data_IF_418798845254
#
_entry.id   IF_418798845254
#
_cell.length_a   1.000
_cell.length_b   1.000
_cell.length_c   1.000
_cell.angle_alpha   90.00
_cell.angle_beta   90.00
_cell.angle_gamma   90.00
#
_symmetry.space_group_name_H-M   'P 1'
#
loop_
_entity.id
_entity.type
_entity.pdbx_description
1 polymer ?
#
# COMPACT_ATOMS: atom_id res chain seq x y z
N UNK A 1 9.48 -14.92 14.52
CA UNK A 1 8.09 -13.61 14.76
C UNK A 1 8.72 -12.66 15.55
N UNK A 2 8.44 -11.62 15.29
CA UNK A 2 9.19 -9.74 15.32
C UNK A 2 7.75 -9.57 15.89
N UNK A 3 7.75 -8.54 16.98
CA UNK A 3 6.65 -8.05 17.52
C UNK A 3 6.94 -6.50 17.16
N UNK A 4 5.78 -5.79 17.00
CA UNK A 4 6.18 -4.08 16.58
C UNK A 4 5.03 -3.63 17.79
N UNK A 5 5.40 -2.88 18.53
CA UNK A 5 4.79 -2.03 19.64
C UNK A 5 3.97 -1.08 19.31
N UNK A 6 2.84 -0.21 18.24
CA UNK A 6 2.58 1.01 18.01
C UNK A 6 1.61 1.95 19.01
N UNK A 7 1.47 2.92 19.45
CA UNK A 7 0.47 3.51 19.72
C UNK A 7 -0.55 3.85 18.97
N UNK A 8 -2.29 3.35 19.30
CA UNK A 8 -2.93 3.55 18.46
C UNK A 8 -3.86 4.78 19.09
N UNK A 9 -4.55 5.79 17.96
CA UNK A 9 -5.50 6.60 18.41
C UNK A 9 -6.85 5.63 18.78
N UNK A 10 -7.68 6.22 19.91
CA UNK A 10 -8.99 5.47 20.11
C UNK A 10 -9.62 5.51 19.21
N UNK A 11 -10.16 6.02 18.04
CA UNK A 11 -10.29 6.16 17.19
C UNK A 11 -10.25 4.43 16.42
N UNK A 12 -8.76 4.52 16.23
CA UNK A 12 -8.45 2.47 15.51
C UNK A 12 -8.79 1.93 15.93
N UNK A 13 -8.41 1.90 17.85
CA UNK A 13 -8.77 1.28 18.81
C UNK A 13 -10.24 0.15 18.66
N UNK A 14 -10.97 1.95 18.48
CA UNK A 14 -12.63 1.25 18.59
C UNK A 14 -12.91 0.66 16.94
N UNK A 15 -12.54 0.71 15.74
CA UNK A 15 -12.20 -0.04 14.43
C UNK A 15 -12.23 -1.13 14.44
N UNK A 16 -10.92 -1.68 14.87
CA UNK A 16 -10.36 -2.77 15.47
C UNK A 16 -11.31 -3.83 16.18
N UNK A 17 -11.72 -3.07 17.69
CA UNK A 17 -12.56 -3.46 18.29
C UNK A 17 -13.78 -4.23 17.63
N UNK A 18 -14.42 -2.98 16.75
CA UNK A 18 -15.64 -3.21 15.62
C UNK A 18 -15.77 -4.52 14.95
N UNK A 19 -14.10 -4.23 13.77
CA UNK A 19 -13.87 -5.70 13.19
C UNK A 19 -13.91 -6.76 13.73
N UNK A 20 -13.80 -7.28 14.93
CA UNK A 20 -13.11 -8.19 15.54
C UNK A 20 -15.07 -8.63 16.63
N UNK A 21 -15.61 -7.63 16.98
CA UNK A 21 -17.13 -8.00 16.97
C UNK A 21 -17.83 -8.49 16.04
N UNK A 22 -17.99 -7.54 14.67
CA UNK A 22 -18.33 -8.59 13.33
C UNK A 22 -17.68 -9.96 13.19
N UNK A 23 -17.10 -10.02 13.49
CA UNK A 23 -16.50 -11.45 13.42
C UNK A 23 -15.31 -11.55 12.38
N UNK A 24 -15.03 -10.46 11.86
CA UNK A 24 -13.95 -10.72 10.89
C UNK A 24 -12.50 -10.94 10.93
N UNK A 25 -12.38 -11.08 12.35
CA UNK A 25 -11.32 -11.73 12.47
C UNK A 25 -11.34 -12.31 14.11
N UNK A 26 -10.41 -13.19 14.29
CA UNK A 26 -10.31 -13.89 16.16
C UNK A 26 -10.01 -13.34 16.79
N UNK A 27 -8.73 -12.20 16.80
CA UNK A 27 -8.58 -10.85 17.67
C UNK A 27 -7.61 -9.76 17.11
N UNK A 28 -7.71 -8.59 17.60
CA UNK A 28 -7.30 -7.35 17.19
C UNK A 28 -6.01 -7.56 16.69
N UNK A 29 -5.32 -8.25 16.96
CA UNK A 29 -3.71 -8.67 15.90
C UNK A 29 -3.91 -9.09 14.61
N UNK A 30 -4.84 -10.27 14.34
CA UNK A 30 -5.64 -11.04 13.14
C UNK A 30 -5.74 -9.46 12.40
N UNK A 31 -6.47 -8.70 13.07
CA UNK A 31 -7.21 -7.64 12.47
C UNK A 31 -6.37 -6.86 11.36
N UNK A 32 -5.01 -6.28 12.31
CA UNK A 32 -3.69 -5.62 11.98
C UNK A 32 -3.22 -6.59 11.11
N UNK A 33 -2.80 -7.77 10.85
CA UNK A 33 -2.12 -8.57 10.16
C UNK A 33 -2.65 -8.44 8.64
N UNK A 34 -4.54 -8.70 9.26
CA UNK A 34 -4.58 -8.70 7.86
C UNK A 34 -5.00 -7.37 6.70
N UNK A 35 -5.27 -6.13 7.58
CA UNK A 35 -5.06 -4.36 7.17
C UNK A 35 -3.52 -4.13 6.36
N UNK A 36 -2.42 -4.90 6.83
CA UNK A 36 -1.30 -4.58 6.54
C UNK A 36 -0.94 -5.66 5.06
N UNK A 37 -1.30 -6.65 5.09
CA UNK A 37 -1.19 -7.96 3.85
C UNK A 37 -2.15 -7.19 2.65
N UNK A 38 -3.45 -6.42 3.14
CA UNK A 38 -4.18 -5.89 2.14
C UNK A 38 -3.70 -4.45 2.04
N UNK A 39 -2.71 -3.73 2.52
CA UNK A 39 -2.15 -2.47 2.31
C UNK A 39 -0.80 -2.88 1.33
N UNK A 40 0.18 -3.86 1.18
CA UNK A 40 0.81 -4.29 0.29
C UNK A 40 0.26 -4.67 -0.99
N UNK A 41 -0.88 -5.06 -1.30
CA UNK A 41 -1.32 -5.46 -2.34
C UNK A 41 -1.97 -4.31 -2.79
N UNK A 42 -2.55 -3.46 -2.18
CA UNK A 42 -3.09 -1.64 -2.68
C UNK A 42 -1.99 -1.22 -3.45
N UNK A 43 -0.67 -1.22 -2.57
CA UNK A 43 0.66 -0.50 -2.98
C UNK A 43 0.71 -1.25 -4.38
N UNK A 44 0.89 -2.16 -4.42
CA UNK A 44 1.15 -3.08 -6.08
C UNK A 44 0.45 -2.25 -7.29
N UNK A 45 -1.10 -2.58 -6.64
CA UNK A 45 -2.18 -2.08 -7.67
C UNK A 45 -2.17 -0.45 -7.44
N UNK A 46 -1.66 0.45 -6.71
CA UNK A 46 -1.53 1.92 -7.03
C UNK A 46 -0.42 1.85 -7.64
N UNK A 47 1.06 1.77 -7.52
CA UNK A 47 2.17 1.62 -8.66
C UNK A 47 2.00 1.71 -10.09
N UNK A 48 0.77 0.36 -10.15
CA UNK A 48 0.54 0.08 -11.78
C UNK A 48 -0.80 1.02 -12.23
N UNK A 49 -1.46 1.87 -11.52
CA UNK A 49 -2.67 2.57 -11.71
C UNK A 49 -1.63 4.03 -12.13
N UNK A 50 -0.81 4.14 -11.08
CA UNK A 50 0.20 5.55 -11.61
C UNK A 50 1.33 5.60 -12.74
N UNK A 51 1.74 4.20 -13.02
CA UNK A 51 2.37 4.23 -14.54
C UNK A 51 1.34 4.30 -15.34
N UNK A 52 0.85 3.83 -15.77
CA UNK A 52 -0.78 3.80 -16.89
C UNK A 52 -1.40 5.62 -16.65
N UNK A 53 -0.87 5.77 -15.73
CA UNK A 53 -1.71 7.61 -15.94
C UNK A 53 -0.38 8.06 -16.05
N UNK A 54 1.04 7.60 -15.98
CA UNK A 54 2.22 8.33 -16.47
C UNK A 54 2.24 8.44 -17.64
N UNK A 55 2.09 6.92 -18.45
CA UNK A 55 1.59 6.76 -20.05
C UNK A 55 1.07 7.37 -20.94
N UNK A 56 -0.33 7.64 -19.98
CA UNK A 56 -1.56 8.45 -20.38
C UNK A 56 -1.03 10.06 -20.27
N UNK A 57 -0.53 10.12 -19.59
CA UNK A 57 0.46 12.10 -19.82
C UNK A 57 1.35 11.96 -20.69
N UNK A 58 1.74 11.27 -21.30
CA UNK A 58 3.01 10.90 -22.36
C UNK A 58 4.67 11.39 -21.25
N UNK A 59 4.26 11.22 -20.28
CA UNK A 59 5.84 10.87 -19.43
C UNK A 59 6.64 9.81 -19.04
N UNK A 60 6.26 9.20 -19.98
CA UNK A 60 7.18 8.19 -20.24
C UNK A 60 8.04 7.89 -21.40
N UNK A 61 9.45 7.83 -21.04
CA UNK A 61 10.67 7.78 -22.24
C UNK A 61 10.36 6.43 -23.25
N UNK A 62 10.63 6.38 -24.43
CA UNK A 62 10.78 5.28 -24.98
C UNK A 62 11.98 5.63 -25.98
N UNK A 63 12.66 4.46 -26.57
CA UNK A 63 14.12 4.51 -27.29
C UNK A 63 15.48 3.96 -26.72
N UNK A 64 16.25 4.01 -27.31
CA UNK A 64 17.74 3.65 -26.71
C UNK A 64 17.78 4.53 -25.72
N UNK A 65 18.14 3.46 -24.76
CA UNK A 65 18.73 4.09 -23.14
C UNK A 65 19.72 4.73 -23.10
N UNK A 66 21.31 4.56 -23.88
CA UNK A 66 21.90 5.48 -24.28
C UNK A 66 21.54 7.11 -24.39
N UNK A 67 20.13 7.07 -25.06
CA UNK A 67 19.81 8.38 -25.81
C UNK A 67 18.88 9.08 -24.60
N UNK A 68 18.45 8.20 -23.82
CA UNK A 68 17.32 8.75 -22.88
C UNK A 68 18.50 9.47 -21.97
N UNK A 69 19.49 8.52 -21.59
CA UNK A 69 20.06 8.87 -20.46
C UNK A 69 20.94 10.40 -20.51
N UNK A 70 21.04 10.89 -21.55
CA UNK A 70 21.20 12.27 -21.78
C UNK A 70 20.51 13.13 -21.65
N UNK A 71 18.96 13.04 -21.72
CA UNK A 71 17.98 13.82 -21.63
C UNK A 71 18.04 13.99 -19.84
N UNK A 72 18.35 13.41 -19.10
CA UNK A 72 18.18 13.19 -17.52
C UNK A 72 19.63 14.09 -16.80
N UNK A 73 19.96 15.21 -17.15
CA UNK A 73 21.52 16.17 -17.08
C UNK A 73 21.00 17.12 -15.95
#
# INVERSE_FOLDING_TARGET
MSTLSVPLTPQLEEFINSMVRQGKAENKAQVVRQALRQFEEEEAVNALLQARKDVREGKVFYGDLDELAKKIK
#
